data_IF_070260163013
#
_entry.id   IF_070260163013
#
_cell.length_a   1.000
_cell.length_b   1.000
_cell.length_c   1.000
_cell.angle_alpha   90.00
_cell.angle_beta   90.00
_cell.angle_gamma   90.00
#
_symmetry.space_group_name_H-M   'P 1'
#
loop_
_entity.id
_entity.type
_entity.pdbx_description
1 polymer ?
#
# COMPACT_ATOMS: atom_id res chain seq x y z
N UNK A 1 39.61 3.08 -9.28
CA UNK A 1 39.12 2.77 -8.16
C UNK A 1 39.08 3.41 -6.88
N UNK A 2 38.15 4.48 -6.33
CA UNK A 2 38.54 5.98 -5.73
C UNK A 2 38.43 5.36 -3.87
N UNK A 3 38.19 4.36 -3.62
CA UNK A 3 37.75 3.64 -2.65
C UNK A 3 38.51 2.95 -1.60
N UNK A 4 39.83 2.82 -2.69
CA UNK A 4 40.74 1.57 -2.19
C UNK A 4 41.55 2.84 -0.91
N UNK A 5 41.94 3.89 -2.17
CA UNK A 5 42.71 4.80 -1.81
C UNK A 5 42.45 5.87 -0.73
N UNK A 6 40.94 6.03 -0.15
CA UNK A 6 40.70 6.25 1.07
C UNK A 6 40.25 5.81 2.54
N UNK A 7 40.68 4.53 2.54
CA UNK A 7 41.10 3.50 3.63
C UNK A 7 42.60 3.28 3.49
N UNK A 8 43.27 4.00 4.55
CA UNK A 8 44.43 4.26 5.27
C UNK A 8 45.15 3.11 5.27
N UNK A 9 46.10 2.55 4.37
CA UNK A 9 47.29 1.49 3.93
C UNK A 9 46.30 0.34 3.52
N UNK A 10 45.36 0.44 2.72
CA UNK A 10 44.33 -0.69 2.06
C UNK A 10 45.13 -0.61 0.90
N UNK A 11 45.60 0.29 0.10
CA UNK A 11 46.29 0.06 -1.26
C UNK A 11 48.12 -0.23 -0.64
N UNK A 12 48.54 -1.67 -1.33
CA UNK A 12 49.71 -1.68 -1.43
C UNK A 12 50.84 -1.54 -2.16
N UNK A 13 49.89 -1.93 -3.44
CA UNK A 13 50.75 -1.27 -5.02
C UNK A 13 49.87 -0.79 -5.99
N UNK A 14 50.11 -0.30 -7.25
CA UNK A 14 49.09 -0.15 -8.26
C UNK A 14 48.37 -1.42 -8.44
N UNK A 15 48.62 -2.52 -8.23
CA UNK A 15 47.84 -3.82 -8.81
C UNK A 15 47.27 -4.68 -7.64
N UNK A 16 47.98 -4.24 -6.09
CA UNK A 16 46.93 -4.93 -5.50
C UNK A 16 46.73 -4.17 -3.92
N UNK A 17 46.01 -4.67 -3.18
CA UNK A 17 45.25 -4.22 -2.20
C UNK A 17 44.57 -5.00 -0.74
N UNK A 18 44.86 -4.70 0.59
CA UNK A 18 44.67 -5.34 1.39
C UNK A 18 43.39 -5.74 1.77
N UNK A 19 42.84 -6.61 1.18
CA UNK A 19 41.09 -7.58 1.62
C UNK A 19 40.94 -7.77 2.96
N UNK A 20 41.79 -7.68 3.95
CA UNK A 20 41.36 -7.64 5.40
C UNK A 20 40.38 -6.21 5.66
N UNK A 21 41.93 -5.23 5.02
CA UNK A 21 41.67 -3.86 5.60
C UNK A 21 39.99 -3.22 4.85
N UNK A 22 40.17 -3.82 3.31
CA UNK A 22 38.95 -3.07 2.89
C UNK A 22 37.35 -3.68 3.56
N UNK A 23 37.68 -5.05 3.48
CA UNK A 23 36.59 -5.87 4.51
C UNK A 23 35.85 -5.21 5.38
N UNK A 24 37.05 -4.97 6.07
CA UNK A 24 37.18 -4.44 7.81
C UNK A 24 36.09 -3.20 7.96
N UNK A 25 36.61 -2.47 7.10
CA UNK A 25 36.53 -0.82 6.61
C UNK A 25 34.78 -1.03 6.55
N UNK A 26 34.69 -1.61 5.49
CA UNK A 26 32.99 -2.01 5.07
C UNK A 26 32.13 -2.87 5.58
N UNK A 27 32.58 -3.65 6.58
CA UNK A 27 31.55 -4.23 7.65
C UNK A 27 31.01 -3.25 8.67
N UNK A 28 32.44 -2.32 9.29
CA UNK A 28 31.70 -1.00 9.82
C UNK A 28 31.31 -0.07 9.48
N UNK A 29 31.24 0.44 8.02
CA UNK A 29 30.48 1.03 7.64
C UNK A 29 28.89 0.95 7.34
N UNK A 30 28.28 -0.62 7.30
CA UNK A 30 27.54 -1.45 7.16
C UNK A 30 26.80 -0.87 8.47
N UNK A 31 27.30 -1.44 9.71
CA UNK A 31 26.80 -1.45 10.91
C UNK A 31 26.54 -0.04 11.20
N UNK A 32 27.41 0.75 11.07
CA UNK A 32 27.70 2.17 11.38
C UNK A 32 26.19 2.61 10.75
N UNK A 33 25.87 2.55 9.59
CA UNK A 33 25.03 3.28 8.65
C UNK A 33 23.36 2.91 9.16
N UNK A 34 23.42 1.34 9.38
CA UNK A 34 22.54 0.92 9.74
C UNK A 34 22.16 1.27 11.42
N UNK A 35 23.39 1.62 12.16
CA UNK A 35 22.67 2.17 13.54
C UNK A 35 22.45 3.90 13.64
N UNK A 36 22.87 4.43 12.82
CA UNK A 36 22.90 5.87 12.37
C UNK A 36 21.32 6.22 12.02
N UNK A 37 20.97 5.25 10.43
CA UNK A 37 19.36 5.56 10.19
C UNK A 37 18.77 4.79 11.18
N UNK A 38 18.92 4.04 12.16
CA UNK A 38 17.86 2.93 13.03
C UNK A 38 17.73 4.45 14.05
N UNK A 39 18.92 4.70 14.84
CA UNK A 39 18.38 5.87 15.79
C UNK A 39 18.12 6.93 15.17
N UNK A 40 18.00 7.32 14.02
CA UNK A 40 17.49 8.65 13.16
C UNK A 40 15.90 7.96 13.37
N UNK A 41 15.80 7.21 12.50
CA UNK A 41 14.24 6.78 12.50
C UNK A 41 13.39 6.91 13.83
N UNK A 42 14.08 5.91 14.68
CA UNK A 42 13.66 5.75 16.08
C UNK A 42 13.33 7.25 16.74
N UNK A 43 14.12 8.24 16.51
CA UNK A 43 13.65 9.57 17.51
C UNK A 43 12.98 9.93 16.46
N UNK A 44 13.08 10.25 14.99
CA UNK A 44 11.70 10.82 14.43
C UNK A 44 10.77 10.65 14.67
N UNK A 45 10.16 8.90 14.91
CA UNK A 45 9.00 8.03 14.96
C UNK A 45 8.33 8.68 16.60
N UNK A 46 9.52 8.31 17.46
CA UNK A 46 9.31 8.92 19.07
C UNK A 46 8.69 10.06 18.78
N UNK A 47 9.52 10.72 18.28
CA UNK A 47 9.10 12.51 19.01
C UNK A 47 7.70 12.45 17.98
N UNK A 48 7.13 12.47 16.90
CA UNK A 48 6.35 12.66 15.95
C UNK A 48 4.93 12.02 16.44
N UNK A 49 5.29 10.27 16.85
CA UNK A 49 3.78 9.95 17.24
C UNK A 49 3.98 9.19 18.43
N UNK A 50 4.42 9.59 19.57
CA UNK A 50 5.19 9.27 20.62
C UNK A 50 5.16 7.45 21.34
N UNK A 51 5.75 6.79 19.63
CA UNK A 51 6.07 5.34 19.50
C UNK A 51 7.28 5.05 19.21
N UNK A 52 8.02 4.27 20.44
CA UNK A 52 8.99 3.63 20.55
C UNK A 52 8.67 2.60 19.44
N UNK A 53 9.95 2.62 18.38
CA UNK A 53 10.01 1.82 17.39
C UNK A 53 10.17 0.25 17.77
N UNK A 54 11.41 0.25 18.94
CA UNK A 54 12.02 -1.21 19.89
C UNK A 54 10.83 -1.92 19.99
N UNK A 55 9.39 -1.45 19.94
CA UNK A 55 8.57 -2.16 20.55
C UNK A 55 7.99 -3.00 19.80
N UNK A 56 8.27 -2.33 17.93
CA UNK A 56 7.55 -3.32 17.32
C UNK A 56 8.88 -3.85 16.48
N UNK A 57 8.38 -5.35 16.00
CA UNK A 57 9.21 -5.91 14.96
C UNK A 57 9.06 -5.37 13.55
N UNK A 58 7.94 -4.35 12.94
CA UNK A 58 7.96 -3.96 11.77
C UNK A 58 7.24 -2.79 11.56
N UNK A 59 7.83 -2.22 10.49
CA UNK A 59 6.76 -0.74 10.07
C UNK A 59 5.54 -0.60 10.04
N UNK A 60 4.86 -2.04 9.14
CA UNK A 60 3.43 -2.00 9.66
C UNK A 60 3.00 -2.28 11.22
N UNK A 61 3.91 -3.02 11.79
CA UNK A 61 3.39 -2.94 13.20
C UNK A 61 3.14 -1.82 13.89
N UNK A 62 4.11 -0.64 13.40
CA UNK A 62 4.16 1.01 13.91
C UNK A 62 2.82 1.37 13.19
N UNK A 63 3.02 1.17 12.36
CA UNK A 63 2.06 1.82 11.57
C UNK A 63 0.24 1.66 12.05
N UNK A 64 0.01 0.34 12.19
CA UNK A 64 -1.12 -0.24 12.33
C UNK A 64 -1.43 0.53 13.99
N UNK A 65 -0.37 0.57 14.81
CA UNK A 65 -0.68 0.86 16.09
C UNK A 65 -1.49 2.40 15.67
N UNK A 66 -0.29 3.30 14.88
CA UNK A 66 -0.66 4.48 15.07
C UNK A 66 -2.04 4.89 14.71
N UNK A 67 -2.33 3.67 13.39
CA UNK A 67 -3.82 3.55 13.13
C UNK A 67 -4.98 3.58 14.36
N UNK A 68 -4.55 2.25 14.94
CA UNK A 68 -5.47 2.25 16.48
C UNK A 68 -5.37 3.15 17.19
N UNK A 69 -4.66 3.90 17.42
CA UNK A 69 -4.36 4.80 18.54
C UNK A 69 -5.70 6.33 17.85
N UNK A 70 -5.27 6.16 16.24
CA UNK A 70 -5.85 7.88 15.49
C UNK A 70 -6.80 7.56 14.90
N UNK A 71 -7.39 6.22 14.87
CA UNK A 71 -8.19 6.30 13.40
C UNK A 71 -9.40 4.78 13.96
N UNK A 72 -8.56 3.54 14.44
CA UNK A 72 -9.63 2.53 14.81
C UNK A 72 -10.74 2.81 16.41
N UNK A 73 -9.83 3.50 17.20
CA UNK A 73 -10.65 2.91 18.44
C UNK A 73 -11.23 4.13 18.11
N UNK A 74 -11.16 5.62 17.86
CA UNK A 74 -12.18 6.76 17.91
C UNK A 74 -13.16 6.48 17.02
N UNK A 75 -12.48 5.79 16.00
CA UNK A 75 -13.83 5.77 14.70
C UNK A 75 -15.05 5.00 15.88
N UNK A 76 -15.15 3.94 16.90
CA UNK A 76 -16.26 3.51 17.51
C UNK A 76 -16.38 2.74 16.96
N UNK A 77 -16.58 2.27 15.46
CA UNK A 77 -17.53 1.53 14.41
C UNK A 77 -17.12 0.41 13.89
N UNK A 78 -15.49 0.22 14.10
CA UNK A 78 -14.48 -0.81 13.72
C UNK A 78 -14.73 -2.40 14.59
N UNK A 79 -14.68 -3.46 13.54
CA UNK A 79 -14.70 -4.45 14.46
C UNK A 79 -13.85 -5.38 13.63
N UNK A 80 -13.40 -6.84 14.63
CA UNK A 80 -12.59 -7.36 14.17
C UNK A 80 -13.56 -8.53 13.21
N UNK A 81 -13.08 -8.68 12.34
CA UNK A 81 -13.45 -9.63 11.26
C UNK A 81 -12.99 -11.28 11.61
N UNK A 82 -13.73 -12.40 11.83
CA UNK A 82 -13.32 -13.52 11.81
C UNK A 82 -13.94 -14.45 10.61
N UNK A 83 -13.44 -16.04 11.12
CA UNK A 83 -14.16 -17.16 10.35
C UNK A 83 -14.75 -16.82 8.82
N UNK A 84 -15.60 -16.97 8.53
CA UNK A 84 -16.06 -16.99 7.27
C UNK A 84 -16.84 -15.96 6.58
N UNK A 85 -17.13 -15.10 7.54
CA UNK A 85 -16.97 -13.72 6.73
C UNK A 85 -15.35 -13.02 6.20
N UNK A 86 -14.65 -13.16 7.12
CA UNK A 86 -13.24 -12.78 6.70
C UNK A 86 -12.78 -13.37 6.16
N UNK A 87 -12.80 -14.58 5.70
CA UNK A 87 -12.32 -15.24 4.22
C UNK A 87 -13.05 -15.40 3.13
N UNK A 88 -14.70 -14.55 3.08
CA UNK A 88 -15.08 -14.08 2.17
C UNK A 88 -14.50 -12.92 2.00
N UNK A 89 -14.27 -11.63 2.41
CA UNK A 89 -14.31 -10.34 2.42
C UNK A 89 -12.56 -10.68 2.02
N UNK A 90 -12.02 -10.94 2.25
CA UNK A 90 -10.35 -11.35 1.82
C UNK A 90 -10.39 -11.31 0.67
N UNK A 91 -11.38 -12.39 -0.03
CA UNK A 91 -10.98 -12.61 -1.60
C UNK A 91 -11.55 -11.51 -2.22
N UNK A 92 -12.23 -10.06 -1.89
CA UNK A 92 -12.61 -9.15 -2.59
C UNK A 92 -11.30 -8.10 -2.59
N UNK A 93 -10.51 -8.30 -1.45
CA UNK A 93 -9.09 -7.55 -1.51
C UNK A 93 -8.23 -7.46 -2.40
N UNK A 94 -7.53 -6.77 -3.47
CA UNK A 94 -6.66 -6.85 -4.79
C UNK A 94 -5.83 -5.71 -4.76
N UNK A 95 -4.88 -5.98 -5.17
CA UNK A 95 -3.95 -5.47 -4.89
C UNK A 95 -3.79 -4.14 -6.36
N UNK A 96 -2.55 -3.46 -6.73
CA UNK A 96 -2.87 -2.65 -7.58
C UNK A 96 -2.48 -3.23 -8.86
N UNK A 97 -3.40 -3.01 -9.69
CA UNK A 97 -3.67 -2.85 -11.29
C UNK A 97 -2.13 -2.66 -12.12
N UNK A 98 -1.36 -3.34 -12.54
CA UNK A 98 0.06 -3.75 -13.42
C UNK A 98 -0.59 -3.72 -15.21
N UNK A 99 -0.83 -3.41 -16.05
CA UNK A 99 -1.01 -3.33 -17.07
C UNK A 99 -0.78 -2.74 -18.18
N UNK A 100 -0.59 -3.21 -19.70
CA UNK A 100 0.24 -2.69 -20.86
C UNK A 100 -1.22 -2.26 -21.08
N UNK A 101 -1.57 -1.28 -22.36
CA UNK A 101 -2.15 -0.99 -23.46
C UNK A 101 -2.27 -1.77 -23.87
N UNK A 102 -3.62 -2.33 -24.17
CA UNK A 102 -4.70 -3.52 -25.27
C UNK A 102 -3.61 -5.04 -24.04
N UNK A 103 -2.52 -5.19 -23.46
CA UNK A 103 -1.92 -5.78 -22.91
C UNK A 103 -1.16 -6.53 -23.96
N UNK A 104 -0.83 -5.26 -24.62
CA UNK A 104 0.57 -5.46 -25.52
C UNK A 104 1.80 -4.64 -25.63
N UNK A 105 2.75 -5.28 -25.77
CA UNK A 105 3.87 -5.11 -25.99
C UNK A 105 4.05 -3.86 -26.74
N UNK A 106 4.64 -2.72 -25.95
CA UNK A 106 4.81 -1.44 -26.69
C UNK A 106 5.66 -0.99 -27.49
N UNK A 107 6.30 -0.30 -28.17
CA UNK A 107 7.64 0.15 -28.75
C UNK A 107 7.33 1.39 -29.49
N UNK A 108 7.61 2.68 -28.44
CA UNK A 108 7.95 3.85 -29.54
C UNK A 108 9.35 4.09 -30.03
N UNK A 109 9.05 4.47 -31.53
CA UNK A 109 10.39 5.09 -31.95
C UNK A 109 10.30 6.09 -32.32
N UNK A 110 8.70 6.99 -32.46
CA UNK A 110 8.41 8.24 -33.01
C UNK A 110 7.62 8.92 -32.14
N UNK A 111 7.22 8.21 -31.05
CA UNK A 111 6.12 9.11 -30.04
C UNK A 111 6.81 9.82 -28.54
N UNK A 112 6.67 11.07 -28.56
CA UNK A 112 6.79 11.18 -27.21
C UNK A 112 5.87 10.34 -25.85
N UNK A 113 6.12 10.20 -24.95
CA UNK A 113 5.64 9.82 -23.73
C UNK A 113 6.21 10.66 -22.69
N UNK A 114 4.52 10.54 -21.90
CA UNK A 114 4.53 11.21 -20.68
C UNK A 114 4.15 10.18 -19.40
N UNK A 115 4.27 10.63 -18.55
CA UNK A 115 4.34 9.62 -17.00
C UNK A 115 4.09 10.56 -16.07
N UNK A 116 2.87 9.97 -16.22
CA UNK A 116 2.04 10.65 -15.13
C UNK A 116 1.91 9.79 -13.76
N UNK A 117 2.65 10.09 -12.28
CA UNK A 117 2.26 9.43 -11.25
C UNK A 117 1.30 10.21 -10.39
N UNK A 118 0.47 9.08 -9.68
CA UNK A 118 -0.45 10.25 -8.61
C UNK A 118 0.45 10.18 -7.07
N UNK A 119 0.01 11.10 -6.66
CA UNK A 119 1.17 11.33 -5.51
C UNK A 119 0.25 10.95 -4.75
N UNK A 120 0.57 10.03 -3.98
CA UNK A 120 0.43 9.16 -2.77
C UNK A 120 -0.81 8.56 -2.83
N UNK A 121 -1.20 8.04 -3.88
CA UNK A 121 -2.55 7.23 -4.22
C UNK A 121 -3.37 6.80 -3.08
N UNK A 122 -2.75 5.93 -2.28
CA UNK A 122 -3.31 5.18 -1.31
C UNK A 122 -3.85 6.21 -0.19
N UNK A 123 -2.91 6.60 0.40
CA UNK A 123 -2.88 7.67 1.38
C UNK A 123 -4.26 8.62 1.35
N UNK A 124 -4.47 9.60 -0.10
CA UNK A 124 -5.20 10.33 -0.87
C UNK A 124 -6.26 9.66 -0.81
N UNK A 125 -6.27 8.16 -1.26
CA UNK A 125 -7.97 7.38 -1.41
C UNK A 125 -8.37 7.40 -0.23
N UNK A 126 -7.82 7.17 1.23
CA UNK A 126 -8.15 6.75 2.58
C UNK A 126 -8.87 8.54 2.97
N UNK A 127 -8.05 9.33 2.49
CA UNK A 127 -8.59 10.91 2.82
C UNK A 127 -9.69 11.11 2.06
N UNK A 128 -10.04 10.96 0.86
CA UNK A 128 -11.14 11.19 0.11
C UNK A 128 -12.37 10.35 0.19
N UNK A 129 -12.06 8.55 0.00
CA UNK A 129 -12.78 7.95 -0.91
C UNK A 129 -13.78 7.39 1.05
N UNK A 130 -14.58 7.15 0.97
CA UNK A 130 -15.64 6.94 1.81
C UNK A 130 -15.28 4.98 2.48
N UNK A 131 -14.69 4.95 3.72
CA UNK A 131 -14.28 3.30 3.88
C UNK A 131 -15.33 2.84 4.87
N UNK A 132 -15.55 1.64 4.41
CA UNK A 132 -16.49 0.78 4.62
C UNK A 132 -16.04 0.23 6.37
N UNK A 133 -17.44 0.86 7.02
CA UNK A 133 -17.47 0.67 8.68
C UNK A 133 -18.28 -0.16 8.93
N UNK A 134 -18.63 -0.88 10.10
CA UNK A 134 -19.66 -1.79 10.77
C UNK A 134 -19.53 -3.04 10.45
N UNK A 135 -20.84 -3.48 11.34
CA UNK A 135 -21.05 -5.24 10.92
C UNK A 135 -21.56 -5.33 9.56
N UNK A 136 -20.61 -6.38 8.67
CA UNK A 136 -21.03 -7.14 8.06
C UNK A 136 -22.86 -7.84 7.87
N UNK A 137 -23.77 -8.03 7.04
CA UNK A 137 -25.08 -8.08 6.22
C UNK A 137 -25.19 -8.97 5.68
N UNK A 138 -25.91 -10.35 5.64
CA UNK A 138 -26.14 -11.49 4.40
C UNK A 138 -27.30 -10.59 3.76
N UNK A 139 -26.86 -10.62 2.58
CA UNK A 139 -27.73 -10.21 1.81
C UNK A 139 -29.18 -11.16 1.49
N UNK A 140 -30.13 -10.32 1.47
CA UNK A 140 -31.56 -11.26 1.18
C UNK A 140 -31.21 -11.31 -0.47
N UNK A 141 -32.43 -12.31 -0.99
CA UNK A 141 -32.66 -12.91 -2.11
C UNK A 141 -32.95 -11.69 -3.39
N UNK A 142 -33.88 -10.83 -2.71
CA UNK A 142 -34.30 -9.67 -3.62
C UNK A 142 -33.38 -8.93 -3.92
N UNK A 143 -31.84 -8.43 -2.87
CA UNK A 143 -30.56 -7.87 -3.28
C UNK A 143 -30.07 -8.37 -4.34
N UNK A 144 -29.94 -9.56 -4.78
CA UNK A 144 -28.65 -10.10 -5.39
C UNK A 144 -28.79 -9.53 -7.17
N UNK A 145 -29.81 -9.08 -7.57
CA UNK A 145 -30.02 -8.19 -8.92
C UNK A 145 -28.60 -6.72 -9.19
N UNK A 146 -28.21 -7.04 -10.11
CA UNK A 146 -27.21 -6.04 -10.39
C UNK A 146 -28.04 -4.65 -10.13
N UNK A 147 -29.19 -4.78 -10.74
CA UNK A 147 -30.13 -3.12 -10.42
C UNK A 147 -30.28 -2.98 -9.02
N UNK A 148 -30.53 -3.36 -7.95
CA UNK A 148 -30.43 -3.72 -6.87
C UNK A 148 -29.38 -3.00 -6.15
N UNK A 149 -27.92 -3.50 -6.56
CA UNK A 149 -26.45 -2.70 -6.55
C UNK A 149 -26.53 -1.36 -6.80
N UNK A 150 -26.77 -0.83 -8.02
CA UNK A 150 -26.30 0.36 -8.88
C UNK A 150 -27.70 1.28 -8.12
N UNK A 151 -28.49 0.99 -7.74
CA UNK A 151 -29.45 1.75 -7.10
C UNK A 151 -29.35 2.14 -6.04
N UNK A 152 -28.74 1.54 -4.60
CA UNK A 152 -28.58 1.46 -3.65
C UNK A 152 -27.28 1.74 -3.50
N UNK A 153 -26.41 1.72 -3.69
CA UNK A 153 -24.74 1.84 -3.53
C UNK A 153 -24.64 3.10 -3.42
N UNK A 154 -24.21 3.49 -2.42
CA UNK A 154 -23.53 5.03 -2.17
C UNK A 154 -22.61 5.32 -3.83
N UNK A 155 -22.71 7.00 -3.80
CA UNK A 155 -22.09 7.48 -5.41
C UNK A 155 -20.57 7.66 -4.62
N UNK A 156 -19.51 8.04 -5.66
CA UNK A 156 -18.07 7.68 -5.16
C UNK A 156 -17.67 8.60 -3.95
N UNK A 157 -18.16 9.88 -4.33
CA UNK A 157 -18.10 10.72 -2.98
C UNK A 157 -19.32 11.17 -1.71
N UNK A 158 -20.10 10.15 -1.81
CA UNK A 158 -21.62 10.26 -0.99
C UNK A 158 -20.32 9.50 0.83
N UNK A 159 -20.67 10.38 1.59
CA UNK A 159 -20.38 10.14 2.97
C UNK A 159 -21.79 9.02 4.00
N UNK A 160 -22.97 10.06 3.31
CA UNK A 160 -23.72 9.47 4.10
C UNK A 160 -25.24 9.18 3.73
N UNK A 161 -25.90 7.98 4.47
CA UNK A 161 -26.97 7.43 3.67
C UNK A 161 -28.05 8.70 3.38
N UNK A 162 -28.54 8.55 1.79
CA UNK A 162 -29.45 9.30 1.08
C UNK A 162 -30.88 8.41 0.50
N UNK A 163 -32.09 8.64 0.66
CA UNK A 163 -33.16 8.52 0.46
C UNK A 163 -32.88 6.73 -0.41
N UNK A 164 -32.43 6.88 -1.61
CA UNK A 164 -32.47 5.41 -2.25
C UNK A 164 -31.18 4.81 -2.08
N UNK A 165 -29.90 5.22 -2.02
CA UNK A 165 -28.45 5.28 -1.73
C UNK A 165 -28.01 5.05 -0.11
N UNK A 166 -28.18 4.14 0.19
CA UNK A 166 -27.97 3.98 1.57
C UNK A 166 -26.93 2.57 1.92
N UNK A 167 -26.62 2.30 0.88
CA UNK A 167 -25.83 1.33 1.73
C UNK A 167 -24.46 1.47 0.69
N UNK A 168 -23.31 1.28 1.80
CA UNK A 168 -22.33 2.03 1.50
C UNK A 168 -21.39 1.23 1.17
N UNK A 169 -21.41 -0.58 0.72
CA UNK A 169 -21.23 -1.26 0.05
C UNK A 169 -21.45 -2.51 0.23
N UNK A 170 -20.74 -3.56 -0.75
CA UNK A 170 -21.39 -4.98 -1.40
C UNK A 170 -19.89 -5.89 -1.62
N UNK A 171 -20.20 -6.88 -1.02
CA UNK A 171 -19.06 -7.68 -1.11
C UNK A 171 -20.05 -9.01 -2.07
N UNK A 172 -19.62 -9.49 -3.09
CA UNK A 172 -20.10 -10.26 -4.13
C UNK A 172 -19.28 -11.16 -5.06
N UNK A 173 -19.60 -12.30 -5.10
CA UNK A 173 -18.99 -13.11 -6.69
C UNK A 173 -19.32 -12.65 -7.32
N UNK A 174 -18.97 -12.16 -8.18
CA UNK A 174 -19.51 -11.83 -9.89
C UNK A 174 -19.19 -13.11 -10.56
N UNK A 175 -19.50 -13.67 -11.49
CA UNK A 175 -18.81 -14.35 -12.54
C UNK A 175 -19.54 -13.63 -13.87
N UNK A 176 -18.29 -13.73 -14.58
CA UNK A 176 -18.83 -12.89 -15.75
C UNK A 176 -18.48 -13.70 -16.93
N UNK A 177 -19.96 -13.70 -17.49
CA UNK A 177 -20.49 -14.47 -18.27
C UNK A 177 -19.97 -14.44 -20.28
N UNK A 178 -20.03 -12.64 -20.38
CA UNK A 178 -19.26 -12.26 -21.54
C UNK A 178 -18.88 -11.37 -21.67
N UNK A 179 -17.77 -10.11 -22.25
CA UNK A 179 -17.54 -8.89 -22.56
C UNK A 179 -18.15 -8.38 -23.40
N UNK A 180 -19.63 -7.39 -22.85
CA UNK A 180 -20.03 -6.64 -23.95
C UNK A 180 -19.59 -5.93 -24.40
N UNK A 181 -18.61 -4.78 -24.07
CA UNK A 181 -17.69 -4.06 -24.55
C UNK A 181 -16.12 -4.05 -24.19
N UNK A 182 -15.42 -3.99 -25.83
CA UNK A 182 -13.78 -3.74 -25.52
C UNK A 182 -13.52 -2.38 -25.54
N UNK A 183 -13.08 -1.79 -24.71
CA UNK A 183 -12.95 -0.34 -24.22
C UNK A 183 -11.16 -0.74 -24.46
N UNK A 184 -10.97 0.36 -25.49
CA UNK A 184 -9.42 0.81 -25.69
C UNK A 184 -8.61 1.43 -24.30
N UNK A 185 -7.61 0.95 -23.40
CA UNK A 185 -6.84 1.24 -22.16
C UNK A 185 -6.02 3.10 -23.12
N UNK A 186 -6.55 4.04 -23.17
CA UNK A 186 -5.73 4.83 -23.96
C UNK A 186 -4.51 5.52 -22.62
N UNK A 187 -3.22 5.48 -23.07
CA UNK A 187 -2.24 5.84 -22.22
C UNK A 187 -2.58 7.79 -22.32
#
# INVERSE_FOLDING_TARGET
MKNIDSIKGCRIDENHFDLEKYSTFYCKQDVRILREGFVKFRNDILKEFDLNVYDYVSICSIANKLFENRVYFPNGNLYDLSNKPREFISRCIQGGRCMLSDNIKQKSEKKLIADFDAVSLYSSAIARLYTLEGIPKVMKKKMLSTEYHMRHLFDDDQKEPIGEKFMSGFFVLIKITEIGIHRHFSF
#
